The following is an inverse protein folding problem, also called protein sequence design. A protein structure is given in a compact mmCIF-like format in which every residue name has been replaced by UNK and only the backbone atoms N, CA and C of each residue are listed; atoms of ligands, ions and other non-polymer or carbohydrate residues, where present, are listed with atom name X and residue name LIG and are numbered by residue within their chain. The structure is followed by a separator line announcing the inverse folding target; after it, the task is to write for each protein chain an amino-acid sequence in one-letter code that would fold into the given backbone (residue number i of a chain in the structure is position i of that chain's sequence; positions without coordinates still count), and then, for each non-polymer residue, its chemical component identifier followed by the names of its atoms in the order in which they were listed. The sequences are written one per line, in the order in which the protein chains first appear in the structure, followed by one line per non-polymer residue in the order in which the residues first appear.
data_IF_791562575658
#
_entry.id   IF_791562575658
#
_cell.length_a   1.000
_cell.length_b   1.000
_cell.length_c   1.000
_cell.angle_alpha   90.00
_cell.angle_beta   90.00
_cell.angle_gamma   90.00
#
_symmetry.space_group_name_H-M   'P 1'
#
loop_
_entity.id
_entity.type
_entity.pdbx_description
1 polymer ?
#
# COMPACT_ATOMS: atom_id res chain seq x y z
N UNK A 1 20.35 24.25 -9.62
CA UNK A 1 19.57 23.73 -8.24
C UNK A 1 17.98 22.51 -9.22
N UNK A 2 17.78 23.49 -9.47
CA UNK A 2 16.21 22.53 -10.03
C UNK A 2 16.56 21.21 -11.10
N UNK A 3 17.89 21.69 -12.02
CA UNK A 3 17.87 20.57 -12.89
C UNK A 3 18.80 19.37 -12.43
N UNK A 4 19.19 19.85 -11.62
CA UNK A 4 20.21 18.86 -10.55
C UNK A 4 18.89 17.91 -10.06
N UNK A 5 18.26 18.34 -9.07
CA UNK A 5 16.91 17.59 -8.25
C UNK A 5 16.06 17.28 -9.37
N UNK A 6 16.03 17.14 -10.14
CA UNK A 6 15.12 16.65 -11.64
C UNK A 6 16.03 15.39 -11.96
N UNK A 7 17.63 15.76 -11.95
CA UNK A 7 17.96 14.61 -12.78
C UNK A 7 18.35 13.25 -11.80
N UNK A 8 18.51 13.85 -10.08
CA UNK A 8 18.43 12.81 -9.19
C UNK A 8 17.22 12.19 -9.18
N UNK A 9 15.84 12.60 -9.07
CA UNK A 9 14.66 11.97 -9.26
C UNK A 9 14.57 10.85 -10.25
N UNK A 10 14.92 11.64 -11.20
CA UNK A 10 15.08 10.31 -12.59
C UNK A 10 16.34 9.17 -12.09
N UNK A 11 17.64 9.40 -11.85
CA UNK A 11 18.34 8.48 -11.35
C UNK A 11 17.46 7.40 -10.39
N UNK A 12 16.49 8.10 -9.42
CA UNK A 12 16.25 7.35 -8.19
C UNK A 12 15.49 6.40 -9.16
N UNK A 13 14.37 7.04 -9.62
CA UNK A 13 13.51 6.22 -10.58
C UNK A 13 13.88 5.38 -11.28
N UNK A 14 15.02 5.32 -11.89
CA UNK A 14 16.07 4.75 -12.70
C UNK A 14 16.67 2.83 -11.74
N UNK A 15 16.80 3.78 -10.45
CA UNK A 15 17.55 2.75 -10.04
C UNK A 15 16.14 2.02 -8.89
N UNK A 16 14.85 2.20 -9.18
CA UNK A 16 14.08 1.80 -8.55
C UNK A 16 13.59 0.47 -9.96
N UNK A 17 14.09 0.47 -10.35
CA UNK A 17 13.71 0.02 -12.15
C UNK A 17 12.50 -0.07 -13.16
N UNK A 18 12.08 1.74 -13.13
CA UNK A 18 11.41 2.36 -13.96
C UNK A 18 12.48 2.55 -15.43
N UNK A 19 12.12 2.07 -16.30
CA UNK A 19 12.88 2.23 -17.79
C UNK A 19 13.04 3.66 -18.36
N UNK A 20 14.55 4.46 -18.48
CA UNK A 20 14.23 5.91 -18.97
C UNK A 20 13.67 6.12 -19.74
N UNK A 21 12.84 5.34 -20.96
CA UNK A 21 12.48 5.50 -21.62
C UNK A 21 10.34 6.02 -21.67
N UNK A 22 10.03 5.64 -19.87
CA UNK A 22 9.31 6.14 -19.47
C UNK A 22 9.71 7.18 -18.26
N UNK A 23 10.47 7.90 -18.02
CA UNK A 23 10.64 9.24 -17.76
C UNK A 23 10.84 10.04 -18.51
N UNK A 24 9.90 11.35 -18.67
CA UNK A 24 10.05 12.19 -19.13
C UNK A 24 10.72 13.57 -18.31
N UNK A 25 11.59 14.50 -18.38
CA UNK A 25 11.62 15.60 -17.43
C UNK A 25 11.62 16.64 -18.79
N UNK A 26 10.77 17.75 -18.18
CA UNK A 26 11.13 19.01 -18.95
C UNK A 26 10.49 20.43 -18.01
N UNK A 27 11.23 21.31 -18.42
CA UNK A 27 11.10 22.33 -17.71
C UNK A 27 10.01 23.38 -18.04
N UNK A 28 9.79 24.01 -17.42
CA UNK A 28 8.57 25.24 -17.13
C UNK A 28 8.92 26.43 -16.84
N UNK A 29 7.96 27.31 -17.36
CA UNK A 29 8.07 28.97 -16.92
C UNK A 29 7.71 29.20 -15.03
N UNK A 30 8.25 29.74 -14.43
CA UNK A 30 7.83 30.05 -13.18
C UNK A 30 6.31 31.34 -13.56
N UNK A 31 5.74 31.70 -13.25
CA UNK A 31 4.44 32.48 -12.78
C UNK A 31 5.60 33.94 -13.13
N UNK A 32 6.29 33.96 -12.12
CA UNK A 32 7.38 35.31 -11.68
C UNK A 32 8.54 34.74 -11.49
N UNK A 33 9.35 35.93 -11.78
CA UNK A 33 10.92 35.63 -11.54
C UNK A 33 11.19 35.84 -10.39
N UNK A 34 10.40 36.20 -9.62
CA UNK A 34 10.67 36.08 -7.74
C UNK A 34 10.01 35.21 -7.07
N UNK A 35 9.45 34.12 -7.65
CA UNK A 35 8.83 33.02 -7.25
C UNK A 35 9.93 31.86 -7.08
N UNK A 36 10.09 30.85 -5.83
CA UNK A 36 10.64 30.07 -5.93
C UNK A 36 10.09 29.00 -6.58
N UNK A 37 9.79 28.46 -7.58
CA UNK A 37 9.43 26.98 -8.86
C UNK A 37 9.78 26.02 -8.01
N UNK A 38 8.22 25.53 -7.94
CA UNK A 38 8.45 23.98 -7.07
C UNK A 38 9.14 22.80 -8.38
N UNK A 39 9.33 22.14 -7.82
CA UNK A 39 9.67 20.66 -8.65
C UNK A 39 8.48 19.96 -8.81
N UNK A 40 7.49 19.44 -9.89
CA UNK A 40 6.48 18.76 -10.03
C UNK A 40 6.55 17.31 -10.48
N UNK A 41 6.61 16.40 -9.38
CA UNK A 41 6.34 15.35 -9.89
C UNK A 41 4.84 14.53 -10.55
N UNK A 42 4.92 14.15 -11.70
CA UNK A 42 3.53 13.09 -12.06
C UNK A 42 3.74 12.37 -12.11
N UNK A 43 3.31 11.26 -12.26
CA UNK A 43 2.95 9.67 -12.31
C UNK A 43 1.66 9.01 -12.47
N UNK A 44 1.26 7.76 -13.10
CA UNK A 44 -0.13 7.30 -13.31
C UNK A 44 0.56 6.57 -12.26
N UNK A 45 -0.56 6.47 -11.78
CA UNK A 45 -0.97 5.09 -10.66
C UNK A 45 -2.28 4.37 -10.23
N UNK A 46 -2.65 3.21 -10.37
CA UNK A 46 -3.67 2.65 -10.28
C UNK A 46 -4.19 2.50 -9.17
N UNK A 47 -5.75 2.66 -8.60
CA UNK A 47 -6.23 2.62 -7.48
C UNK A 47 -7.15 1.47 -7.40
N UNK A 48 -7.78 0.59 -6.25
CA UNK A 48 -8.74 -0.05 -6.32
C UNK A 48 -9.66 0.86 -5.81
N UNK A 49 -10.99 0.58 -7.25
CA UNK A 49 -12.26 1.33 -6.78
C UNK A 49 -13.27 0.63 -7.03
N UNK A 50 -14.28 0.58 -6.67
CA UNK A 50 -16.02 0.13 -6.69
C UNK A 50 -17.28 1.26 -7.27
N UNK A 51 -18.30 0.44 -7.45
CA UNK A 51 -19.29 0.91 -7.55
C UNK A 51 -20.10 1.72 -6.23
N UNK A 52 -21.00 2.86 -6.14
CA UNK A 52 -20.86 3.66 -5.23
C UNK A 52 -21.71 2.58 -4.35
N UNK A 53 -21.64 2.62 -2.97
CA UNK A 53 -22.75 2.25 -2.15
C UNK A 53 -23.92 3.15 -1.13
N UNK A 54 -24.83 3.20 -0.34
CA UNK A 54 -24.76 3.75 0.95
C UNK A 54 -26.46 3.69 0.85
N UNK A 55 -26.97 2.64 0.81
CA UNK A 55 -28.24 2.50 1.17
C UNK A 55 -28.55 1.58 2.32
N UNK A 56 -29.53 2.11 3.68
CA UNK A 56 -29.30 1.56 4.59
C UNK A 56 -30.93 1.60 5.14
N UNK A 57 -31.39 0.75 4.24
CA UNK A 57 -33.11 0.74 4.95
C UNK A 57 -33.27 0.28 6.28
N UNK A 58 -32.85 -0.80 7.02
CA UNK A 58 -32.78 -1.20 8.20
C UNK A 58 -31.33 -0.80 8.87
N UNK A 59 -31.91 -0.85 10.80
CA UNK A 59 -30.83 -0.30 11.44
C UNK A 59 -29.89 -2.01 11.08
N UNK A 60 -28.00 -1.33 11.73
CA UNK A 60 -26.79 -2.05 11.49
C UNK A 60 -26.92 -3.07 12.48
N UNK A 61 -27.63 -2.77 13.83
CA UNK A 61 -28.22 -3.56 15.00
C UNK A 61 -29.08 -4.72 15.15
N UNK A 62 -30.02 -4.78 14.06
CA UNK A 62 -31.22 -5.90 14.24
C UNK A 62 -30.21 -6.65 13.78
N UNK A 63 -29.83 -7.50 14.30
CA UNK A 63 -28.96 -8.55 14.05
C UNK A 63 -29.93 -10.45 14.20
N UNK A 64 -30.49 -10.21 14.72
CA UNK A 64 -31.32 -11.38 15.56
C UNK A 64 -31.73 -13.04 14.31
N UNK A 65 -31.89 -12.42 13.16
CA UNK A 65 -31.58 -13.37 12.12
C UNK A 65 -29.98 -13.82 11.98
N UNK A 66 -29.48 -13.34 11.84
CA UNK A 66 -27.40 -13.63 11.91
C UNK A 66 -27.87 -13.04 10.34
N UNK A 67 -28.42 -12.67 9.74
CA UNK A 67 -28.17 -12.42 8.09
C UNK A 67 -27.40 -10.55 7.86
N UNK A 68 -26.26 -10.68 6.43
CA UNK A 68 -26.13 -9.68 5.83
C UNK A 68 -26.52 -8.75 5.97
N UNK A 69 -26.46 -7.52 6.54
CA UNK A 69 -27.40 -6.27 6.46
C UNK A 69 -26.90 -5.94 5.10
N UNK A 70 -28.33 -4.94 4.10
CA UNK A 70 -28.35 -4.87 3.01
C UNK A 70 -26.86 -4.55 2.34
N UNK A 71 -26.39 -3.19 2.58
CA UNK A 71 -25.37 -2.83 2.13
C UNK A 71 -24.37 -3.32 2.19
N UNK A 72 -24.36 -4.58 2.95
CA UNK A 72 -23.22 -5.39 3.49
C UNK A 72 -21.73 -5.86 2.03
N UNK A 73 -22.28 -6.67 1.07
CA UNK A 73 -22.00 -6.52 0.58
C UNK A 73 -20.25 -5.26 -0.57
N UNK A 74 -21.58 -3.99 -0.59
CA UNK A 74 -20.83 -3.21 -1.26
C UNK A 74 -20.09 -2.20 -0.70
N UNK A 75 -20.61 -1.99 0.85
CA UNK A 75 -19.81 -1.37 1.82
C UNK A 75 -18.68 -2.36 2.50
N UNK A 76 -18.18 -3.24 1.71
CA UNK A 76 -17.21 -4.05 2.49
C UNK A 76 -16.13 -3.80 1.31
N UNK A 77 -16.99 -3.68 -0.07
CA UNK A 77 -16.25 -4.20 -1.31
C UNK A 77 -15.50 -2.82 -1.14
N UNK A 78 -16.08 -1.67 -0.72
CA UNK A 78 -15.26 -0.27 -0.37
C UNK A 78 -14.40 0.07 0.54
N UNK A 79 -14.78 -0.76 1.42
CA UNK A 79 -13.38 -0.85 2.43
C UNK A 79 -12.48 -1.25 2.48
N UNK A 80 -12.74 -2.52 1.76
CA UNK A 80 -11.35 -2.96 1.35
C UNK A 80 -10.55 -2.44 0.15
N UNK A 81 -11.66 -1.57 -1.05
CA UNK A 81 -10.96 -1.17 -1.87
C UNK A 81 -9.83 0.25 -1.33
N UNK A 82 -10.70 0.87 -0.36
CA UNK A 82 -9.67 2.01 0.66
C UNK A 82 -8.42 1.22 1.81
N UNK A 83 -8.46 0.42 1.68
CA UNK A 83 -7.29 -0.51 2.78
C UNK A 83 -6.06 -1.01 1.19
N UNK A 84 -6.51 -1.30 0.46
CA UNK A 84 -5.95 -1.80 -0.63
C UNK A 84 -4.66 -0.53 -0.83
N UNK A 85 -3.26 -1.02 -0.71
CA UNK A 85 -2.16 -0.17 -1.04
C UNK A 85 -1.94 -0.23 -2.58
N UNK A 86 -1.61 -1.54 -2.88
CA UNK A 86 -1.14 -1.80 -4.45
C UNK A 86 -2.37 -3.02 -4.97
N UNK A 87 -2.75 -1.94 -6.29
CA UNK A 87 -4.26 -2.74 -6.50
C UNK A 87 -3.50 -3.99 -7.70
N UNK A 88 -2.29 -4.07 -8.12
CA UNK A 88 -1.15 -4.89 -8.88
C UNK A 88 -1.08 -5.92 -8.38
N UNK A 89 -1.43 -5.85 -6.99
CA UNK A 89 -1.33 -7.32 -5.97
C UNK A 89 -2.47 -8.51 -6.26
N UNK A 90 -3.31 -8.06 -6.53
CA UNK A 90 -4.71 -8.92 -6.87
C UNK A 90 -4.39 -9.45 -8.58
N UNK A 91 -3.59 -8.96 -9.36
CA UNK A 91 -3.40 -9.96 -10.75
C UNK A 91 -2.15 -10.89 -10.66
N UNK A 92 -1.42 -10.83 -9.45
CA UNK A 92 -0.56 -12.12 -8.99
C UNK A 92 0.30 -12.23 -7.79
N UNK A 93 0.47 -12.71 -7.68
CA UNK A 93 1.63 -12.77 -6.15
C UNK A 93 2.66 -11.20 -5.74
N UNK A 94 3.04 -10.63 -5.31
CA UNK A 94 4.48 -9.83 -4.96
C UNK A 94 5.54 -10.23 -5.92
N UNK A 95 6.19 -10.16 -6.29
CA UNK A 95 7.96 -10.13 -6.70
C UNK A 95 8.45 -10.90 -5.26
N UNK A 96 8.79 -12.01 -5.32
CA UNK A 96 9.38 -12.47 -4.04
C UNK A 96 10.86 -11.55 -4.20
N UNK A 97 11.10 -10.99 -3.12
CA UNK A 97 12.55 -10.92 -2.28
C UNK A 97 13.49 -11.86 -2.27
N UNK A 98 14.71 -11.50 -1.92
CA UNK A 98 15.74 -12.52 -1.54
C UNK A 98 15.05 -12.88 -0.15
N UNK A 99 15.66 -14.55 -0.22
CA UNK A 99 15.01 -14.73 1.25
C UNK A 99 16.50 -13.94 2.09
N UNK A 100 16.23 -13.73 3.53
CA UNK A 100 17.12 -13.88 4.43
C UNK A 100 17.15 -15.24 5.04
N UNK A 101 18.35 -15.68 5.03
CA UNK A 101 18.79 -17.48 5.46
C UNK A 101 18.55 -16.92 6.68
N UNK A 102 19.12 -16.37 7.59
CA UNK A 102 19.34 -15.89 9.15
C UNK A 102 17.98 -16.32 9.92
N UNK A 103 17.44 -15.27 9.32
CA UNK A 103 15.82 -15.58 10.25
C UNK A 103 15.16 -16.66 9.28
N UNK A 104 15.01 -17.18 8.72
CA UNK A 104 14.58 -18.34 8.05
C UNK A 104 14.81 -19.48 8.85
N UNK A 105 16.59 -19.40 9.31
CA UNK A 105 17.13 -20.44 9.81
C UNK A 105 16.80 -20.86 11.40
N UNK A 106 16.14 -19.30 11.96
CA UNK A 106 15.65 -18.70 13.23
C UNK A 106 14.64 -19.41 13.39
N UNK A 107 13.78 -19.25 12.69
CA UNK A 107 12.10 -19.70 12.87
C UNK A 107 12.13 -21.26 12.77
N UNK A 108 12.50 -21.94 11.73
CA UNK A 108 12.70 -22.65 11.62
C UNK A 108 13.05 -23.51 12.99
N UNK A 109 14.22 -23.04 13.48
CA UNK A 109 15.08 -23.81 15.31
C UNK A 109 14.05 -23.76 16.30
N UNK A 110 12.95 -22.45 15.98
CA UNK A 110 11.98 -22.15 17.11
C UNK A 110 10.97 -23.24 17.03
N UNK A 111 10.66 -23.39 15.84
CA UNK A 111 9.56 -24.33 15.59
C UNK A 111 10.29 -26.14 15.78
N UNK A 112 11.31 -26.09 15.19
CA UNK A 112 11.47 -27.36 15.71
C UNK A 112 12.12 -27.66 17.26
N UNK A 113 11.82 -27.14 17.61
CA UNK A 113 12.61 -27.05 19.63
C UNK A 113 10.68 -26.70 20.15
N UNK A 114 9.65 -26.89 19.06
CA UNK A 114 8.67 -26.40 19.68
C UNK A 114 8.28 -25.03 20.33
N UNK A 115 9.14 -24.63 20.50
CA UNK A 115 9.40 -23.04 21.46
C UNK A 115 8.17 -21.97 20.86
N UNK A 116 7.80 -21.30 21.14
CA UNK A 116 7.05 -19.82 21.08
C UNK A 116 7.83 -18.93 20.74
N UNK A 117 8.65 -18.01 19.84
CA UNK A 117 8.77 -16.94 19.56
C UNK A 117 8.41 -15.80 21.00
N UNK A 118 9.71 -15.34 21.49
CA UNK A 118 9.78 -14.39 22.79
C UNK A 118 8.72 -13.28 22.24
N UNK A 119 8.55 -12.27 20.85
CA UNK A 119 7.33 -11.54 20.69
C UNK A 119 6.35 -12.19 20.78
N UNK A 120 5.81 -13.40 20.80
CA UNK A 120 4.46 -13.57 21.11
C UNK A 120 4.73 -14.21 22.51
N UNK A 121 5.14 -13.78 23.74
CA UNK A 121 5.58 -13.72 25.35
C UNK A 121 5.43 -12.50 25.61
N UNK A 122 5.70 -11.38 24.96
CA UNK A 122 6.02 -10.21 25.28
C UNK A 122 4.79 -9.64 25.25
N UNK A 123 3.95 -10.01 24.04
CA UNK A 123 2.98 -8.89 23.46
C UNK A 123 1.43 -9.69 23.98
N UNK A 124 1.04 -9.88 25.37
CA UNK A 124 -0.46 -9.86 25.75
C UNK A 124 -1.01 -8.25 26.38
N UNK A 125 -1.68 -7.97 25.23
CA UNK A 125 -2.42 -6.49 25.44
C UNK A 125 -3.76 -6.93 26.02
N UNK A 126 -4.03 -8.55 26.73
CA UNK A 126 -5.04 -8.46 27.89
C UNK A 126 -3.90 -9.48 29.19
N UNK A 127 -4.47 -8.53 30.19
CA UNK A 127 -4.24 -8.53 31.56
C UNK A 127 -5.11 -9.58 32.23
N UNK A 128 -4.68 -10.84 32.35
CA UNK A 128 -5.89 -11.99 33.35
C UNK A 128 -6.05 -11.65 34.38
#
# INVERSE_FOLDING_TARGET
AATTAARDFARLAVASGIKRNRIVVTSYQSASAEASAPIRVAYISVKAQTDKCGRWPEDLMETSENKHYADFGCSYQNNLAAQMVNPADLLGPRKSANIDPANRSQAIDVYQKRGISEEFLGNSEVTY
#
